data_IF_019810403136
#
_entry.id   IF_019810403136
#
_cell.length_a   1.000
_cell.length_b   1.000
_cell.length_c   1.000
_cell.angle_alpha   90.00
_cell.angle_beta   90.00
_cell.angle_gamma   90.00
#
_symmetry.space_group_name_H-M   'P 1'
#
loop_
_entity.id
_entity.type
_entity.pdbx_description
1 polymer ?
#
# COMPACT_ATOMS: atom_id res chain seq x y z
N UNK A 1 4.86 -25.98 -12.77
CA UNK A 1 4.77 -24.91 -12.68
C UNK A 1 3.66 -23.83 -12.01
N UNK A 2 3.84 -23.13 -11.31
CA UNK A 2 2.86 -22.12 -10.78
C UNK A 2 2.50 -20.86 -11.36
N UNK A 3 1.29 -20.71 -11.73
CA UNK A 3 1.33 -19.15 -12.28
C UNK A 3 0.28 -18.39 -11.47
N UNK A 4 0.79 -17.01 -11.20
CA UNK A 4 -0.09 -16.30 -10.91
C UNK A 4 -0.46 -14.97 -11.59
N UNK A 5 -1.77 -14.95 -12.05
CA UNK A 5 -2.66 -14.28 -12.68
C UNK A 5 -2.93 -12.90 -12.84
N UNK A 6 -3.05 -12.08 -11.22
CA UNK A 6 -3.33 -11.02 -10.74
C UNK A 6 -1.42 -10.42 -10.01
N UNK A 7 -2.14 -9.18 -10.33
CA UNK A 7 -0.89 -8.28 -10.09
C UNK A 7 -1.36 -6.83 -9.07
N UNK A 8 -1.16 -6.51 -8.10
CA UNK A 8 -1.02 -5.45 -7.37
C UNK A 8 -0.16 -4.98 -7.10
N UNK A 9 -0.06 -3.57 -7.03
CA UNK A 9 0.94 -2.65 -6.96
C UNK A 9 0.24 -1.66 -6.08
N UNK A 10 0.80 -1.42 -4.89
CA UNK A 10 -0.04 -0.49 -3.80
C UNK A 10 1.09 0.68 -3.52
N UNK A 11 0.96 1.76 -3.91
CA UNK A 11 1.50 3.03 -3.79
C UNK A 11 1.42 4.06 -2.52
N UNK A 12 2.69 3.21 -1.81
CA UNK A 12 2.70 4.55 -0.44
C UNK A 12 3.51 5.34 -0.61
N UNK A 13 2.69 6.65 0.60
CA UNK A 13 3.58 7.77 0.80
C UNK A 13 5.12 7.21 1.61
N UNK A 14 6.24 7.78 1.36
CA UNK A 14 7.25 7.67 2.34
C UNK A 14 7.39 9.04 3.04
N UNK A 15 6.29 9.71 3.11
CA UNK A 15 6.26 11.15 3.60
C UNK A 15 4.44 11.20 4.36
N UNK A 16 4.91 12.03 5.27
CA UNK A 16 3.39 12.69 6.03
C UNK A 16 3.70 14.09 6.09
N UNK A 17 2.53 15.35 6.20
CA UNK A 17 2.76 16.69 6.88
C UNK A 17 2.36 16.37 8.21
N UNK A 18 2.92 17.37 9.32
CA UNK A 18 2.38 17.69 10.15
C UNK A 18 2.73 18.97 10.70
N UNK A 19 1.57 19.83 10.94
CA UNK A 19 2.00 21.30 10.94
C UNK A 19 2.68 22.07 9.53
N UNK A 20 2.12 21.66 8.47
CA UNK A 20 2.71 22.28 7.25
C UNK A 20 4.06 22.18 6.56
N UNK A 21 4.91 20.70 7.70
CA UNK A 21 6.00 20.20 7.87
C UNK A 21 6.30 18.81 6.87
N UNK A 22 7.25 18.45 6.25
CA UNK A 22 7.19 17.12 4.99
C UNK A 22 8.19 16.24 6.25
N UNK A 23 7.99 15.41 6.86
CA UNK A 23 8.68 14.28 7.65
C UNK A 23 8.33 12.95 6.84
N UNK A 24 9.62 12.79 6.84
CA UNK A 24 10.02 10.86 6.56
C UNK A 24 9.08 9.80 7.33
N UNK A 25 8.75 8.77 6.30
CA UNK A 25 7.94 7.88 7.45
C UNK A 25 9.30 6.74 6.98
N UNK A 26 9.37 5.80 7.89
CA UNK A 26 9.73 4.70 7.53
C UNK A 26 9.10 3.57 7.61
N UNK A 27 9.09 2.50 6.22
CA UNK A 27 8.00 1.87 5.70
C UNK A 27 8.43 0.42 6.49
N UNK A 28 9.30 0.24 7.03
CA UNK A 28 10.25 -1.13 7.23
C UNK A 28 9.12 -1.94 8.47
N UNK A 29 8.21 -1.09 9.29
CA UNK A 29 7.37 -1.74 9.99
C UNK A 29 6.58 -2.24 9.10
N UNK A 30 5.68 -1.43 8.28
CA UNK A 30 4.93 -1.35 7.33
C UNK A 30 5.00 -2.94 6.59
N UNK A 31 6.11 -2.68 6.04
CA UNK A 31 6.51 -4.08 5.05
C UNK A 31 6.42 -5.21 6.37
N UNK A 32 6.94 -5.63 7.24
CA UNK A 32 6.93 -6.36 8.13
C UNK A 32 5.56 -7.11 8.74
N UNK A 33 4.74 -6.05 8.98
CA UNK A 33 3.86 -5.97 9.13
C UNK A 33 3.05 -6.91 7.87
N UNK A 34 3.11 -5.98 7.06
CA UNK A 34 2.54 -6.55 5.65
C UNK A 34 2.82 -8.44 5.48
N UNK A 35 3.69 -8.86 6.07
CA UNK A 35 4.29 -9.65 5.58
C UNK A 35 3.74 -10.77 6.35
N UNK A 36 3.16 -10.32 7.19
CA UNK A 36 2.85 -11.53 8.45
C UNK A 36 1.52 -11.55 7.76
N UNK A 37 0.66 -10.47 7.22
CA UNK A 37 -0.87 -10.70 6.60
C UNK A 37 -0.65 -11.19 5.58
N UNK A 38 0.26 -11.80 4.83
CA UNK A 38 0.35 -12.12 3.27
C UNK A 38 0.74 -13.66 3.97
N UNK A 39 1.26 -13.81 4.56
CA UNK A 39 1.94 -15.28 4.92
C UNK A 39 0.64 -15.88 5.35
N UNK A 40 -0.32 -15.72 6.26
CA UNK A 40 -1.82 -15.55 6.51
C UNK A 40 -2.42 -16.28 5.74
N UNK A 41 -2.14 -15.89 4.20
CA UNK A 41 -3.02 -16.28 2.98
C UNK A 41 -2.39 -16.74 2.07
N UNK A 42 -1.42 -17.14 2.34
CA UNK A 42 0.03 -18.29 1.78
C UNK A 42 0.63 -17.41 0.59
N UNK A 43 0.45 -16.04 0.92
CA UNK A 43 1.29 -15.08 -0.11
C UNK A 43 2.94 -15.08 0.84
N UNK A 44 3.82 -15.74 0.17
CA UNK A 44 4.99 -16.05 0.62
C UNK A 44 6.15 -14.54 -0.11
N UNK A 45 5.89 -13.95 -0.77
CA UNK A 45 6.93 -13.08 -1.33
C UNK A 45 5.73 -11.66 -1.90
N UNK A 46 6.80 -10.93 -1.52
CA UNK A 46 6.46 -9.45 -2.43
C UNK A 46 7.69 -8.65 -2.87
N UNK A 47 7.75 -7.84 -3.32
CA UNK A 47 9.02 -7.04 -3.60
C UNK A 47 8.35 -5.14 -3.53
N UNK A 48 9.21 -4.31 -2.86
CA UNK A 48 9.08 -2.75 -2.83
C UNK A 48 10.06 -2.55 -3.75
N UNK A 49 10.12 -1.01 -4.43
CA UNK A 49 10.51 -0.42 -4.67
C UNK A 49 10.69 0.92 -5.01
N UNK A 50 11.48 1.92 -4.52
CA UNK A 50 11.34 3.18 -4.51
C UNK A 50 10.98 4.15 -5.69
N UNK A 51 10.31 4.65 -5.51
CA UNK A 51 9.78 5.71 -6.99
C UNK A 51 9.53 7.59 -6.36
N UNK A 52 9.32 8.20 -7.47
CA UNK A 52 9.21 9.08 -7.42
C UNK A 52 7.85 9.69 -8.07
N UNK A 53 6.28 9.95 -7.23
CA UNK A 53 5.53 10.41 -8.17
C UNK A 53 5.42 12.12 -8.00
N UNK A 54 5.00 12.48 -9.49
CA UNK A 54 4.32 13.98 -9.28
C UNK A 54 2.99 14.20 -9.40
N UNK A 55 2.39 15.16 -8.46
CA UNK A 55 1.32 15.36 -8.16
C UNK A 55 1.19 17.00 -8.48
N UNK A 56 -0.15 17.82 -9.14
CA UNK A 56 0.03 18.96 -9.49
C UNK A 56 1.41 20.22 -9.21
N UNK A 57 2.27 19.86 -9.91
CA UNK A 57 3.72 19.96 -10.09
C UNK A 57 4.62 19.66 -8.58
N UNK A 58 4.28 18.89 -7.95
CA UNK A 58 5.42 18.34 -6.94
C UNK A 58 5.35 17.06 -6.94
N UNK A 59 6.79 16.61 -6.22
CA UNK A 59 7.38 15.36 -6.36
C UNK A 59 6.74 14.97 -4.83
N UNK A 60 6.54 13.59 -4.92
CA UNK A 60 5.94 12.47 -3.50
C UNK A 60 7.01 11.43 -3.92
N UNK A 61 7.57 11.47 -2.78
CA UNK A 61 8.44 10.14 -2.51
C UNK A 61 7.42 9.20 -2.33
N UNK A 62 7.96 7.92 -2.66
CA UNK A 62 6.66 6.93 -2.35
C UNK A 62 7.43 5.30 -2.27
N UNK A 63 6.72 4.46 -2.26
CA UNK A 63 7.23 2.99 -2.23
C UNK A 63 6.11 2.25 -2.95
N UNK A 64 6.55 1.22 -4.22
CA UNK A 64 5.31 0.50 -4.47
C UNK A 64 5.78 -0.64 -4.41
N UNK A 65 4.67 -1.52 -3.96
CA UNK A 65 4.85 -2.82 -3.16
C UNK A 65 3.89 -3.56 -4.09
N UNK A 66 4.42 -4.58 -4.37
CA UNK A 66 4.39 -5.73 -5.44
C UNK A 66 4.01 -6.85 -5.42
N UNK A 67 2.71 -7.28 -5.40
CA UNK A 67 2.30 -8.65 -5.01
C UNK A 67 1.69 -9.59 -6.14
N UNK A 68 2.16 -10.08 -6.10
CA UNK A 68 1.46 -11.39 -7.65
C UNK A 68 0.79 -12.36 -6.54
N UNK A 69 -0.40 -12.62 -7.20
CA UNK A 69 -1.24 -13.42 -6.58
C UNK A 69 -2.06 -14.41 -7.71
N UNK A 70 -3.21 -15.24 -6.62
CA UNK A 70 -4.21 -16.09 -7.95
C UNK A 70 -5.66 -15.42 -6.73
N UNK A 71 -6.06 -15.82 -6.24
CA UNK A 71 -7.25 -15.83 -5.68
C UNK A 71 -7.23 -15.11 -4.19
N UNK A 72 -6.13 -15.13 -3.89
CA UNK A 72 -6.10 -14.84 -2.23
C UNK A 72 -6.41 -13.25 -2.52
N UNK A 73 -7.23 -12.89 -0.63
CA UNK A 73 -7.44 -11.44 -0.91
C UNK A 73 -6.78 -10.88 -0.39
N UNK A 74 -5.72 -9.71 -1.06
CA UNK A 74 -4.24 -9.37 -1.21
C UNK A 74 -4.52 -8.02 -0.56
N UNK A 75 -5.38 -7.44 -1.20
CA UNK A 75 -5.93 -6.17 -1.18
C UNK A 75 -6.83 -6.13 0.49
N UNK A 76 -7.56 -7.20 0.92
CA UNK A 76 -7.55 -7.10 2.22
C UNK A 76 -6.80 -7.11 3.47
N UNK A 77 -5.41 -7.65 2.64
CA UNK A 77 -4.20 -7.14 3.65
C UNK A 77 -3.56 -6.04 3.50
N UNK A 78 -3.86 -5.63 2.95
CA UNK A 78 -3.20 -3.68 2.75
C UNK A 78 -4.22 -2.85 3.41
N UNK A 79 -5.07 -3.32 3.02
CA UNK A 79 -6.04 -2.32 3.84
C UNK A 79 -6.33 -2.84 5.53
N UNK A 80 -6.70 -4.11 6.15
CA UNK A 80 -5.92 -4.16 7.45
C UNK A 80 -4.55 -3.50 7.88
N UNK A 81 -3.39 -3.87 7.60
CA UNK A 81 -2.25 -3.46 7.54
C UNK A 81 -2.25 -1.92 7.47
N UNK A 82 -2.56 -1.12 6.89
CA UNK A 82 -3.01 0.28 6.84
C UNK A 82 -3.64 0.91 7.94
N UNK A 83 -4.93 0.44 8.01
CA UNK A 83 -5.54 0.97 9.05
C UNK A 83 -5.51 0.90 10.34
N UNK A 84 -4.72 -0.62 10.87
CA UNK A 84 -3.35 -0.61 12.55
C UNK A 84 -2.64 0.44 12.15
N UNK A 85 -1.93 0.93 11.59
CA UNK A 85 -1.15 1.71 11.27
C UNK A 85 -1.58 3.29 10.72
N UNK A 86 -2.66 3.29 10.69
CA UNK A 86 -3.41 4.85 10.21
C UNK A 86 -2.42 6.07 10.94
N UNK A 87 -2.27 6.02 12.36
CA UNK A 87 -1.96 7.25 12.92
C UNK A 87 -0.40 7.49 12.99
N UNK A 88 0.59 6.57 12.42
CA UNK A 88 1.64 6.66 12.35
C UNK A 88 2.27 7.07 10.17
N UNK A 89 0.81 6.19 9.63
CA UNK A 89 1.13 6.86 8.26
C UNK A 89 0.37 8.19 7.73
N UNK A 90 -0.75 8.25 8.51
CA UNK A 90 -1.32 9.74 8.47
C UNK A 90 -1.51 10.45 6.92
N UNK A 91 -1.96 9.56 6.30
CA UNK A 91 -1.94 9.81 4.62
C UNK A 91 -3.52 10.70 4.46
N UNK A 92 -3.65 11.27 3.42
CA UNK A 92 -5.08 11.68 3.11
C UNK A 92 -5.76 10.46 2.02
N UNK A 93 -4.83 10.19 1.67
CA UNK A 93 -5.56 9.61 0.67
C UNK A 93 -4.45 8.10 0.16
N UNK A 94 -4.72 6.99 -0.20
CA UNK A 94 -4.30 5.90 -0.68
C UNK A 94 -4.66 5.45 -2.18
N UNK A 95 -3.57 4.87 -2.77
CA UNK A 95 -3.77 4.24 -3.98
C UNK A 95 -3.16 3.15 -4.63
N UNK A 96 -3.53 2.25 -5.44
CA UNK A 96 -2.95 0.93 -5.60
C UNK A 96 -3.61 0.65 -7.30
N UNK A 97 -2.77 -0.34 -8.06
CA UNK A 97 -2.93 -0.48 -9.18
C UNK A 97 -3.24 -2.04 -9.29
N UNK A 98 -4.37 -2.54 -9.84
CA UNK A 98 -5.24 -3.87 -9.74
C UNK A 98 -4.88 -4.06 -11.48
N UNK A 99 -4.19 -4.84 -11.55
CA UNK A 99 -4.39 -5.55 -13.50
C UNK A 99 -4.27 -4.36 -14.36
N UNK A 100 -2.94 -3.59 -14.14
CA UNK A 100 -3.58 -2.38 -14.98
C UNK A 100 -4.38 -1.27 -14.72
N UNK A 101 -5.08 -1.62 -13.65
CA UNK A 101 -6.14 -0.27 -13.33
C UNK A 101 -6.01 0.61 -11.74
N UNK A 102 -5.62 1.75 -12.39
CA UNK A 102 -5.12 2.03 -10.95
C UNK A 102 -7.28 3.06 -9.99
N UNK A 103 -6.70 2.33 -9.02
CA UNK A 103 -7.84 2.67 -7.99
C UNK A 103 -7.18 3.65 -6.89
N UNK A 104 -8.00 4.97 -6.47
CA UNK A 104 -7.40 6.13 -5.55
C UNK A 104 -8.33 6.63 -4.48
N UNK A 105 -8.31 6.37 -3.39
CA UNK A 105 -9.17 6.17 -2.28
C UNK A 105 -8.94 7.38 -0.94
N UNK A 106 -10.22 8.27 -0.62
CA UNK A 106 -9.71 9.08 0.56
C UNK A 106 -9.27 8.17 1.49
N UNK A 107 -8.62 8.36 2.40
CA UNK A 107 -8.04 7.33 3.34
C UNK A 107 -9.79 6.59 3.71
N UNK A 108 -10.57 7.43 4.66
CA UNK A 108 -11.88 7.32 5.10
C UNK A 108 -12.64 6.27 4.35
N UNK A 109 -12.56 6.20 3.08
CA UNK A 109 -12.94 5.33 1.79
C UNK A 109 -11.99 4.14 1.83
N UNK A 110 -11.15 4.46 1.88
CA UNK A 110 -9.79 2.92 2.26
C UNK A 110 -9.94 2.14 3.13
N UNK A 111 -10.52 2.82 4.06
CA UNK A 111 -10.44 1.88 5.53
C UNK A 111 -12.13 1.05 4.95
N UNK A 112 -12.84 1.63 4.40
CA UNK A 112 -13.79 0.93 4.70
C UNK A 112 -13.60 -0.40 3.71
N UNK A 113 -12.95 -0.59 3.10
CA UNK A 113 -13.14 -2.06 2.36
C UNK A 113 -12.77 -2.98 3.06
N UNK A 114 -12.60 -3.12 4.21
CA UNK A 114 -12.03 -4.04 5.28
C UNK A 114 -13.20 -4.90 5.63
N UNK A 115 -14.48 -4.01 5.13
CA UNK A 115 -16.06 -4.66 5.34
C UNK A 115 -16.55 -4.94 4.26
N UNK A 116 -15.70 -5.46 3.21
CA UNK A 116 -16.79 -5.48 1.77
C UNK A 116 -16.55 -7.30 2.10
#
# INVERSE_FOLDING_TARGET
MKTLINKISFHIPDFKYIEGKMLNIYLDDFKAALNKELEKIGIEAFYAEKAVGYYKGREYPQEIITVFFDKEDVLGCFVRTVYSMRDSLKQEAYAYELNGKMYIYEAEEFYKLINR
#
